data_IF_589003550016
#
_entry.id   IF_589003550016
#
_cell.length_a   1.000
_cell.length_b   1.000
_cell.length_c   1.000
_cell.angle_alpha   90.00
_cell.angle_beta   90.00
_cell.angle_gamma   90.00
#
_symmetry.space_group_name_H-M   'P 1'
#
loop_
_entity.id
_entity.type
_entity.pdbx_description
1 polymer ?
#
# COMPACT_ATOMS: atom_id res chain seq x y z
N UNK A 1 5.25 14.24 3.53
CA UNK A 1 6.45 13.25 2.68
C UNK A 1 6.29 12.42 2.23
N UNK A 2 5.87 11.91 1.01
CA UNK A 2 6.37 10.86 0.36
C UNK A 2 7.74 10.28 0.10
N UNK A 3 7.88 8.87 0.85
CA UNK A 3 9.10 8.61 0.84
C UNK A 3 9.36 6.82 0.29
N UNK A 4 9.66 6.86 -1.04
CA UNK A 4 9.78 5.87 -1.63
C UNK A 4 11.26 4.82 -1.32
N UNK A 5 11.40 3.68 -0.84
CA UNK A 5 12.40 3.05 -0.55
C UNK A 5 12.46 1.40 -1.54
N UNK A 6 13.19 1.58 -1.42
CA UNK A 6 13.63 -0.03 -2.26
C UNK A 6 14.40 -1.33 -1.15
N UNK A 7 13.51 -2.46 -1.41
CA UNK A 7 13.78 -3.07 0.06
C UNK A 7 13.94 -4.29 -0.72
N UNK A 8 15.11 -5.50 0.18
CA UNK A 8 14.88 -6.99 0.56
C UNK A 8 14.87 -7.63 -0.92
N UNK A 9 13.32 -7.48 -1.76
CA UNK A 9 13.21 -8.31 -3.00
C UNK A 9 13.44 -7.43 -3.90
N UNK A 10 14.33 -8.28 -5.29
CA UNK A 10 14.89 -7.11 -6.30
C UNK A 10 13.72 -6.92 -6.90
N UNK A 11 12.72 -7.26 -7.37
CA UNK A 11 11.68 -7.14 -7.97
C UNK A 11 10.36 -6.29 -7.27
N UNK A 12 10.63 -5.96 -6.36
CA UNK A 12 9.91 -5.01 -5.69
C UNK A 12 9.99 -3.85 -5.34
N UNK A 13 9.01 -2.33 -5.28
CA UNK A 13 9.03 -1.57 -4.75
C UNK A 13 8.09 -1.23 -3.66
N UNK A 14 8.48 -0.56 -2.53
CA UNK A 14 7.24 -0.16 -1.32
C UNK A 14 7.11 1.43 -1.65
N UNK A 15 5.81 1.80 -1.22
CA UNK A 15 5.20 2.93 -0.67
C UNK A 15 4.71 2.44 0.24
N UNK A 16 4.39 3.46 1.22
CA UNK A 16 4.04 3.71 2.31
C UNK A 16 3.43 4.81 2.76
N UNK A 17 2.06 4.86 3.04
CA UNK A 17 1.13 6.34 3.00
C UNK A 17 0.15 6.05 4.46
N UNK A 18 0.80 6.75 5.58
CA UNK A 18 -0.34 6.86 6.53
C UNK A 18 -0.01 8.23 6.88
N UNK A 19 -1.20 9.07 6.80
CA UNK A 19 -0.97 10.79 7.17
C UNK A 19 -2.32 11.65 8.39
N UNK A 20 -2.47 9.88 8.92
CA UNK A 20 -3.07 10.01 10.67
C UNK A 20 -3.14 9.84 11.27
N UNK A 21 -3.41 9.83 12.82
CA UNK A 21 -3.31 9.05 14.09
C UNK A 21 -4.58 8.56 14.32
N UNK A 22 -4.67 7.23 14.91
CA UNK A 22 -5.71 6.63 15.48
C UNK A 22 -5.88 5.14 14.40
N UNK A 23 -7.22 5.15 14.39
CA UNK A 23 -7.51 3.82 13.56
C UNK A 23 -8.18 3.91 12.26
N UNK A 24 -7.84 4.15 11.07
CA UNK A 24 -8.39 4.59 10.02
C UNK A 24 -8.49 2.91 9.13
N UNK A 25 -9.36 3.03 7.88
CA UNK A 25 -9.23 2.36 6.83
C UNK A 25 -7.47 2.61 5.99
N UNK A 26 -7.00 1.10 5.26
CA UNK A 26 -6.12 1.10 4.12
C UNK A 26 -6.91 0.11 3.56
N UNK A 27 -5.65 0.57 2.33
CA UNK A 27 -5.82 -0.46 1.12
C UNK A 27 -4.23 -0.73 0.62
N UNK A 28 -4.45 -2.14 0.57
CA UNK A 28 -2.92 -2.70 -0.41
C UNK A 28 -3.09 -2.49 -1.95
N UNK A 29 -2.57 -2.16 -2.75
CA UNK A 29 -2.13 -1.74 -4.38
C UNK A 29 -0.67 -2.28 -4.68
N UNK A 30 -1.35 -2.53 -6.12
CA UNK A 30 -0.34 -3.00 -6.70
C UNK A 30 0.09 -1.84 -7.69
N UNK A 31 0.83 -1.83 -8.57
CA UNK A 31 1.04 -1.18 -9.50
C UNK A 31 1.83 -2.01 -10.59
N UNK A 32 1.34 -2.63 -11.40
CA UNK A 32 2.43 -3.13 -12.33
C UNK A 32 2.92 -1.53 -13.69
N UNK A 33 4.15 -1.91 -14.14
CA UNK A 33 4.87 -1.10 -14.63
C UNK A 33 4.34 -0.86 -16.34
N UNK A 34 4.63 0.19 -16.64
CA UNK A 34 3.45 1.14 -18.13
C UNK A 34 4.39 0.08 -19.22
N UNK A 35 5.38 0.30 -19.51
CA UNK A 35 6.36 -0.70 -20.41
C UNK A 35 6.80 -1.95 -19.99
N UNK A 36 6.74 -3.15 -20.69
CA UNK A 36 7.15 -4.37 -20.19
C UNK A 36 8.28 -4.47 -21.28
N UNK A 37 8.24 -3.87 -22.29
CA UNK A 37 9.44 -3.97 -23.13
C UNK A 37 10.63 -2.76 -23.46
N UNK A 38 11.36 -2.60 -24.25
CA UNK A 38 12.16 -1.88 -24.39
C UNK A 38 11.77 -1.61 -25.64
N UNK A 39 12.39 -0.43 -26.20
CA UNK A 39 11.83 0.28 -27.87
C UNK A 39 11.99 -0.73 -28.97
N UNK A 40 12.55 -1.92 -28.62
CA UNK A 40 13.24 -2.95 -29.68
C UNK A 40 12.19 -3.93 -29.52
N UNK A 41 11.10 -3.93 -28.42
CA UNK A 41 9.90 -4.80 -28.34
C UNK A 41 10.80 -5.96 -27.15
N UNK A 42 11.34 -5.90 -26.95
CA UNK A 42 12.55 -6.90 -25.93
C UNK A 42 12.27 -6.85 -24.62
N UNK A 43 11.70 -8.14 -24.07
CA UNK A 43 10.92 -7.94 -22.39
C UNK A 43 12.63 -7.56 -21.70
N UNK A 44 11.95 -6.55 -20.75
CA UNK A 44 12.98 -5.92 -19.93
C UNK A 44 12.81 -7.33 -18.50
N UNK A 45 14.17 -7.39 -18.00
CA UNK A 45 14.54 -8.16 -17.35
C UNK A 45 14.17 -8.30 -15.97
N UNK A 46 14.12 -6.68 -15.10
CA UNK A 46 14.45 -6.38 -14.34
C UNK A 46 13.27 -5.60 -14.17
N UNK A 47 12.05 -6.15 -14.29
CA UNK A 47 10.99 -6.07 -13.88
C UNK A 47 10.21 -5.77 -12.76
N UNK A 48 10.41 -4.37 -11.69
CA UNK A 48 9.56 -4.18 -10.78
C UNK A 48 8.18 -3.67 -10.42
N UNK A 49 7.38 -4.67 -9.75
CA UNK A 49 5.86 -4.23 -9.13
C UNK A 49 5.67 -2.96 -8.03
N UNK A 50 5.43 -2.42 -8.24
CA UNK A 50 5.13 -1.09 -6.92
C UNK A 50 4.21 -1.86 -5.80
N UNK A 51 4.47 -1.68 -4.51
CA UNK A 51 3.52 -2.07 -3.79
C UNK A 51 2.95 -0.75 -3.05
N UNK A 52 1.59 -0.15 -2.71
CA UNK A 52 1.48 0.61 -1.80
C UNK A 52 0.47 0.67 -0.74
N UNK A 53 1.14 0.93 0.79
CA UNK A 53 0.48 0.77 1.67
C UNK A 53 -0.46 2.40 1.83
N UNK A 54 -1.83 2.28 1.54
CA UNK A 54 -2.25 3.16 1.12
C UNK A 54 -3.13 4.11 2.55
N UNK A 55 -2.99 4.82 3.48
CA UNK A 55 -4.21 5.25 4.40
C UNK A 55 -4.33 6.35 4.97
N UNK A 56 -5.18 7.15 4.35
CA UNK A 56 -5.73 9.05 4.36
C UNK A 56 -6.59 8.82 5.52
N UNK A 57 -6.60 9.96 6.64
CA UNK A 57 -7.44 11.10 6.73
C UNK A 57 -8.76 11.61 6.22
N UNK A 58 -8.77 11.60 5.12
CA UNK A 58 -10.26 12.24 4.53
C UNK A 58 -11.21 11.08 4.19
N UNK A 59 -11.13 10.14 3.98
CA UNK A 59 -11.50 9.10 3.20
C UNK A 59 -12.49 7.92 4.24
N UNK A 60 -13.23 7.72 4.23
CA UNK A 60 -14.19 6.68 5.08
C UNK A 60 -14.47 5.37 4.89
N UNK A 61 -13.49 5.07 3.23
CA UNK A 61 -14.01 3.97 2.88
C UNK A 61 -12.90 3.40 2.28
N UNK A 62 -12.93 1.81 1.56
CA UNK A 62 -11.55 1.10 1.04
C UNK A 62 -11.84 1.86 -0.39
N UNK A 63 -12.72 1.98 -1.14
CA UNK A 63 -12.82 2.29 -2.07
C UNK A 63 -12.55 3.85 -2.38
N UNK A 64 -12.70 4.92 -1.10
CA UNK A 64 -12.17 6.33 -1.32
C UNK A 64 -10.66 6.07 -1.40
N UNK A 65 -10.30 5.58 -0.41
CA UNK A 65 -8.74 5.46 0.41
C UNK A 65 -7.81 5.12 -1.52
N UNK A 66 -8.64 3.82 -2.01
CA UNK A 66 -8.33 4.47 -3.72
C UNK A 66 -7.86 5.31 -4.23
N UNK A 67 -9.04 5.77 -4.40
CA UNK A 67 -9.50 6.93 -5.75
C UNK A 67 -8.51 7.48 -4.84
N UNK A 68 -8.34 7.92 -3.52
CA UNK A 68 -7.77 9.52 -3.21
C UNK A 68 -6.42 9.48 -3.75
N UNK A 69 -6.02 8.06 -3.30
CA UNK A 69 -4.26 7.31 -3.78
C UNK A 69 -4.07 8.13 -5.42
N UNK A 70 -4.95 7.52 -6.29
CA UNK A 70 -5.16 8.17 -7.41
C UNK A 70 -4.75 9.13 -7.88
N UNK A 71 -6.15 9.67 -6.95
CA UNK A 71 -6.38 11.37 -7.34
C UNK A 71 -4.65 12.84 -7.19
N UNK A 72 -4.10 12.01 -5.92
CA UNK A 72 -2.85 12.56 -5.54
C UNK A 72 -1.28 11.93 -6.07
N UNK A 73 -1.69 11.01 -7.19
CA UNK A 73 -0.23 9.94 -7.63
C UNK A 73 -0.37 10.55 -8.91
N UNK A 74 -1.64 10.38 -10.10
CA UNK A 74 -2.07 10.32 -11.30
C UNK A 74 -0.94 10.91 -12.43
N UNK A 75 -0.29 11.92 -11.76
CA UNK A 75 0.97 12.59 -12.38
C UNK A 75 2.22 12.09 -12.24
N UNK A 76 2.80 11.46 -11.03
CA UNK A 76 3.59 10.98 -10.99
C UNK A 76 3.90 9.69 -11.35
N UNK A 77 2.78 8.61 -11.43
CA UNK A 77 2.70 7.18 -12.04
C UNK A 77 2.51 7.48 -13.76
N UNK A 78 1.91 8.27 -14.02
CA UNK A 78 1.50 8.74 -16.05
C UNK A 78 2.89 8.05 -16.47
N UNK A 79 2.57 6.87 -17.21
CA UNK A 79 3.78 6.58 -17.89
C UNK A 79 4.93 5.59 -17.56
N UNK A 80 5.20 5.41 -15.67
CA UNK A 80 5.49 4.72 -15.37
C UNK A 80 4.86 4.04 -14.83
N UNK A 81 3.70 4.00 -14.31
CA UNK A 81 3.06 2.38 -13.94
C UNK A 81 1.43 2.79 -14.65
N UNK A 82 1.24 1.68 -14.25
CA UNK A 82 -0.19 0.91 -14.93
C UNK A 82 -1.41 2.24 -13.46
N UNK A 83 -2.54 1.87 -14.11
CA UNK A 83 -3.35 1.96 -12.86
C UNK A 83 -3.22 0.66 -11.87
N UNK A 84 -3.42 1.92 -10.40
CA UNK A 84 -3.39 0.61 -9.19
C UNK A 84 -4.19 -0.52 -9.44
N UNK A 85 -4.18 -1.91 -9.13
CA UNK A 85 -5.55 -2.86 -8.55
C UNK A 85 -5.03 -2.98 -6.78
N UNK A 86 -6.17 -2.94 -6.55
CA UNK A 86 -6.46 -3.32 -5.58
C UNK A 86 -6.62 -4.75 -4.67
N UNK A 87 -5.59 -4.92 -3.65
CA UNK A 87 -5.45 -6.00 -3.07
C UNK A 87 -6.14 -6.87 -2.16
N UNK A 88 -7.33 -5.81 -1.50
CA UNK A 88 -7.87 -5.82 -0.39
C UNK A 88 -7.44 -4.44 0.43
N UNK A 89 -7.84 -4.57 1.40
CA UNK A 89 -7.91 -3.79 2.60
C UNK A 89 -7.90 -4.11 3.97
N UNK A 90 -7.92 -3.16 5.37
CA UNK A 90 -7.93 -3.45 6.35
C UNK A 90 -8.46 -2.39 6.89
N UNK A 91 -7.73 -1.95 8.13
CA UNK A 91 -8.15 -1.26 9.02
C UNK A 91 -6.31 -1.14 9.85
N UNK A 92 -6.06 -0.03 9.77
CA UNK A 92 -4.77 0.58 10.33
C UNK A 92 -4.64 1.03 11.76
N UNK A 93 -4.55 0.86 12.86
CA UNK A 93 -4.66 1.69 14.39
C UNK A 93 -3.12 2.63 14.51
N UNK A 94 -2.69 3.41 14.08
CA UNK A 94 -1.43 3.82 13.80
C UNK A 94 -1.07 4.91 14.94
N UNK A 95 -0.21 4.25 16.21
CA UNK A 95 0.20 5.25 17.09
C UNK A 95 1.53 5.44 17.19
N UNK A 96 2.32 7.16 16.73
CA UNK A 96 3.18 7.15 16.61
C UNK A 96 4.34 7.43 17.75
N UNK A 97 3.40 7.89 18.84
CA UNK A 97 3.77 8.05 20.12
C UNK A 97 3.94 7.22 21.01
N UNK A 98 3.94 6.03 20.92
CA UNK A 98 4.18 4.76 21.32
C UNK A 98 4.95 4.09 20.62
N UNK A 99 5.09 4.18 19.43
CA UNK A 99 6.18 3.66 18.52
C UNK A 99 5.04 2.46 18.04
N UNK A 100 4.04 2.15 17.79
CA UNK A 100 3.09 1.00 17.92
C UNK A 100 2.07 1.29 16.46
N UNK A 101 1.93 0.14 15.62
CA UNK A 101 1.06 0.23 14.76
C UNK A 101 0.22 -1.28 14.98
N UNK A 102 -1.12 -1.16 14.51
CA UNK A 102 -2.12 -2.59 14.59
C UNK A 102 -2.75 -2.09 13.35
N UNK A 103 -2.38 -3.41 12.00
CA UNK A 103 -3.52 -3.78 11.61
C UNK A 103 -4.09 -5.00 11.43
N UNK A 104 -5.44 -4.81 11.46
CA UNK A 104 -6.61 -6.02 11.38
C UNK A 104 -8.06 -5.54 10.27
N UNK A 105 -8.59 -6.72 10.50
CA UNK A 105 -10.08 -6.24 9.85
C UNK A 105 -10.03 -6.78 8.52
N UNK A 106 -10.89 -6.77 7.42
CA UNK A 106 -11.28 -7.04 5.77
C UNK A 106 -12.01 -5.66 5.31
N UNK A 107 -11.71 -5.37 4.19
CA UNK A 107 -12.43 -4.91 3.33
C UNK A 107 -13.45 -5.90 2.77
N UNK A 108 -14.86 -5.11 2.91
CA UNK A 108 -16.15 -5.38 2.51
C UNK A 108 -16.27 -5.71 1.01
N UNK A 109 -15.39 -4.71 -0.18
CA UNK A 109 -15.28 -4.69 -0.82
C UNK A 109 -14.20 -5.12 -2.26
N UNK A 110 -13.41 -5.65 -1.27
CA UNK A 110 -11.69 -6.00 -1.96
C UNK A 110 -11.45 -7.29 -1.09
N UNK A 111 -11.72 -7.80 0.16
CA UNK A 111 -11.30 -8.61 1.01
C UNK A 111 -10.20 -8.45 1.58
N UNK A 112 -9.57 -9.49 1.69
CA UNK A 112 -8.41 -9.45 2.72
C UNK A 112 -7.02 -9.20 1.83
N UNK A 113 -6.34 -8.13 2.69
CA UNK A 113 -4.87 -7.68 1.95
C UNK A 113 -3.88 -9.26 2.14
N UNK A 114 -2.78 -8.98 0.97
CA UNK A 114 -1.45 -10.04 1.43
C UNK A 114 -0.73 -9.62 2.62
N UNK A 115 -1.31 -10.10 4.16
CA UNK A 115 -0.71 -9.77 5.07
C UNK A 115 0.92 -9.60 4.81
N UNK A 116 1.80 -10.55 4.39
CA UNK A 116 3.19 -10.90 3.99
C UNK A 116 3.82 -9.16 3.53
N UNK A 117 2.88 -8.97 2.48
CA UNK A 117 3.06 -7.66 1.65
C UNK A 117 3.06 -6.38 3.06
N UNK A 118 1.67 -6.11 3.30
CA UNK A 118 1.68 -5.48 4.49
C UNK A 118 2.46 -5.31 5.27
N UNK A 119 3.22 -6.43 6.14
CA UNK A 119 4.18 -6.75 7.09
C UNK A 119 5.47 -5.89 6.15
N UNK A 120 5.88 -6.99 5.07
CA UNK A 120 7.23 -6.10 4.39
C UNK A 120 7.09 -4.65 4.42
N UNK A 121 5.76 -3.92 4.11
CA UNK A 121 5.96 -2.60 3.68
C UNK A 121 6.34 -1.78 5.23
N UNK A 122 5.09 -2.14 6.22
CA UNK A 122 5.80 -1.44 7.31
C UNK A 122 6.50 -2.20 8.29
N UNK A 123 7.99 -3.03 8.02
CA UNK A 123 9.10 -3.60 8.29
C UNK A 123 9.76 -1.82 7.45
N UNK A 124 9.88 -1.96 6.45
CA UNK A 124 11.04 -0.99 6.07
C UNK A 124 10.61 0.52 6.11
N UNK A 125 9.19 0.86 6.23
CA UNK A 125 8.68 2.27 6.57
C UNK A 125 8.77 2.70 8.13
N UNK A 126 8.86 1.45 8.85
CA UNK A 126 8.19 1.41 10.27
C UNK A 126 9.07 0.71 11.34
N UNK A 127 10.29 0.59 10.82
CA UNK A 127 11.02 -0.32 11.45
C UNK A 127 11.51 -0.78 12.99
N UNK A 128 11.49 0.30 13.28
CA UNK A 128 11.35 0.38 15.29
C UNK A 128 10.13 0.34 15.35
N UNK A 129 9.03 0.49 15.18
CA UNK A 129 7.79 0.27 15.41
C UNK A 129 7.64 -0.95 16.28
N UNK A 130 6.63 -1.24 17.35
CA UNK A 130 5.66 -3.23 17.38
C UNK A 130 4.92 -2.75 16.82
N UNK A 131 4.74 -3.68 15.79
CA UNK A 131 3.34 -3.91 15.29
C UNK A 131 2.73 -5.13 15.16
N UNK A 132 1.43 -5.34 14.96
CA UNK A 132 0.73 -6.49 15.00
C UNK A 132 0.12 -6.54 13.57
N UNK A 133 0.20 -7.32 12.83
CA UNK A 133 -0.65 -7.39 11.78
C UNK A 133 -1.51 -8.83 11.26
N UNK A 134 -2.50 -8.34 11.23
CA UNK A 134 -3.70 -9.91 11.24
C UNK A 134 -4.30 -9.59 10.26
N UNK A 135 -5.22 -10.58 9.42
CA UNK A 135 -6.44 -11.03 8.94
C UNK A 135 -7.18 -10.94 10.29
N UNK A 136 -8.53 -10.38 9.83
CA UNK A 136 -9.87 -10.72 11.00
C UNK A 136 -10.95 -10.27 10.10
N UNK A 137 -12.03 -11.17 10.49
CA UNK A 137 -13.43 -11.27 10.17
C UNK A 137 -14.29 -9.98 10.27
N UNK A 138 -13.17 -8.94 10.83
CA UNK A 138 -13.83 -7.58 11.72
C UNK A 138 -14.15 -7.01 9.86
N UNK A 139 -15.30 -6.21 9.86
CA UNK A 139 -15.66 -4.92 8.63
C UNK A 139 -16.01 -3.40 9.85
N UNK A 140 -15.59 -2.85 9.26
CA UNK A 140 -16.00 -1.23 9.99
C UNK A 140 -17.20 -0.87 9.03
N UNK A 141 -18.09 -0.53 9.48
CA UNK A 141 -19.08 0.05 9.13
C UNK A 141 -19.16 1.22 8.69
#
# INVERSE_FOLDING_TARGET
MNTIQSVKYPNRIYQCIINHIGDEKYVLLRCEPYKLTDDDGKDLTDIKELYVFSSCDSEDYHSGQLKWYISETESQLKGIWRSPECLGGGIIDFNPSESKLKCYGTSYGFGDPDIEIVRDILETFYPDFQRNVNVTNYVRG
#
